data_IF_719642598560
#
_entry.id   IF_719642598560
#
_cell.length_a   1.000
_cell.length_b   1.000
_cell.length_c   1.000
_cell.angle_alpha   90.00
_cell.angle_beta   90.00
_cell.angle_gamma   90.00
#
_symmetry.space_group_name_H-M   'P 1'
#
loop_
_entity.id
_entity.type
_entity.pdbx_description
1 polymer ?
#
# COMPACT_ATOMS: atom_id res chain seq x y z
N UNK A 1 34.37 6.96 67.26
CA UNK A 1 34.83 5.53 68.03
C UNK A 1 34.97 4.91 66.00
N UNK A 2 36.39 4.47 65.83
CA UNK A 2 37.18 3.43 66.40
C UNK A 2 36.88 2.40 65.36
N UNK A 3 37.46 1.92 64.50
CA UNK A 3 38.89 1.42 64.36
C UNK A 3 38.24 -0.36 63.67
N UNK A 4 38.94 -0.56 63.11
CA UNK A 4 40.47 -1.22 62.26
C UNK A 4 40.34 -2.13 61.37
N UNK A 5 41.24 -1.59 60.12
CA UNK A 5 42.47 -2.48 60.24
C UNK A 5 42.62 -4.53 59.81
N UNK A 6 43.35 -4.38 58.96
CA UNK A 6 44.41 -5.10 57.99
C UNK A 6 44.04 -6.16 57.69
N UNK A 7 44.90 -6.40 56.59
CA UNK A 7 46.25 -6.77 56.11
C UNK A 7 46.15 -8.35 55.93
N UNK A 8 46.99 -8.46 54.60
CA UNK A 8 48.33 -8.46 53.82
C UNK A 8 48.60 -10.11 53.33
N UNK A 9 48.87 -10.06 51.94
CA UNK A 9 50.24 -9.93 51.53
C UNK A 9 50.01 -11.50 51.26
N UNK A 10 50.65 -12.49 49.96
CA UNK A 10 51.86 -12.43 49.54
C UNK A 10 51.77 -13.00 47.86
N UNK A 11 52.65 -12.73 47.47
CA UNK A 11 52.62 -13.54 46.06
C UNK A 11 54.20 -14.47 46.43
N UNK A 12 55.00 -14.81 45.66
CA UNK A 12 54.76 -15.87 44.49
C UNK A 12 55.26 -17.18 43.80
N UNK A 13 55.41 -17.58 42.53
CA UNK A 13 56.50 -18.41 42.32
C UNK A 13 56.36 -18.56 41.05
N UNK A 14 57.78 -18.69 40.63
CA UNK A 14 58.47 -18.76 38.89
C UNK A 14 58.42 -20.12 38.73
N UNK A 15 58.13 -20.72 37.44
CA UNK A 15 59.81 -21.41 37.07
C UNK A 15 59.30 -22.30 35.54
N UNK A 16 59.54 -22.40 35.06
CA UNK A 16 60.42 -22.41 33.80
C UNK A 16 61.15 -23.84 33.60
N UNK A 17 60.46 -24.28 32.21
CA UNK A 17 61.46 -25.04 31.44
C UNK A 17 61.03 -25.81 30.27
N UNK A 18 62.05 -25.01 28.95
CA UNK A 18 63.37 -25.29 28.40
C UNK A 18 62.68 -26.91 27.60
N UNK A 19 62.59 -26.86 26.09
CA UNK A 19 63.62 -27.38 25.38
C UNK A 19 63.03 -28.43 24.25
N UNK A 20 63.31 -27.95 23.21
CA UNK A 20 64.02 -28.84 22.20
C UNK A 20 62.84 -28.81 20.83
N UNK A 21 62.83 -28.19 19.49
CA UNK A 21 63.00 -28.93 18.40
C UNK A 21 64.11 -29.90 18.09
N UNK A 22 64.04 -30.12 16.88
CA UNK A 22 63.75 -30.06 15.53
C UNK A 22 63.51 -31.71 14.97
N UNK A 23 62.65 -31.57 14.00
CA UNK A 23 63.18 -31.95 12.18
C UNK A 23 62.22 -32.61 11.50
N UNK A 24 61.70 -31.56 10.26
CA UNK A 24 62.17 -32.75 9.03
C UNK A 24 61.02 -33.54 8.56
N UNK A 25 60.38 -32.54 7.17
CA UNK A 25 60.08 -33.01 6.20
C UNK A 25 58.73 -33.86 5.44
N UNK A 26 57.62 -33.62 4.98
CA UNK A 26 57.47 -34.28 3.14
C UNK A 26 56.23 -33.36 3.25
N UNK A 27 56.36 -32.29 1.91
CA UNK A 27 55.98 -32.13 0.77
C UNK A 27 54.84 -33.78 0.83
N UNK A 28 53.11 -32.61 0.64
CA UNK A 28 52.37 -33.41 -0.38
C UNK A 28 51.10 -32.39 -0.82
N UNK A 29 51.28 -31.60 -1.84
CA UNK A 29 50.30 -30.64 -2.63
C UNK A 29 49.11 -32.02 -2.92
N UNK A 30 48.22 -31.28 -2.51
CA UNK A 30 46.71 -31.67 -3.43
C UNK A 30 45.78 -30.53 -3.14
N UNK A 31 45.35 -29.99 -4.23
CA UNK A 31 44.48 -29.10 -4.66
C UNK A 31 43.23 -28.81 -3.87
N UNK A 32 42.92 -28.46 -3.09
CA UNK A 32 41.20 -28.73 -2.64
C UNK A 32 40.43 -27.22 -3.51
N UNK A 33 39.67 -28.51 -4.41
CA UNK A 33 38.65 -27.71 -5.07
C UNK A 33 37.32 -27.04 -3.93
N UNK A 34 37.62 -25.55 -3.49
CA UNK A 34 36.62 -25.48 -2.82
C UNK A 34 35.25 -24.95 -3.76
N UNK A 35 34.22 -26.23 -3.25
CA UNK A 35 33.01 -26.63 -3.55
C UNK A 35 32.07 -25.46 -2.28
N UNK A 36 31.95 -23.79 -3.05
CA UNK A 36 31.25 -23.15 -2.77
C UNK A 36 29.86 -23.72 -2.35
N UNK A 37 29.17 -24.50 -1.17
CA UNK A 37 27.78 -24.89 -1.27
C UNK A 37 26.85 -23.83 -0.70
N UNK A 38 27.02 -23.23 -1.79
CA UNK A 38 25.89 -21.70 -1.86
C UNK A 38 23.96 -23.22 -1.31
N UNK A 39 24.48 -22.20 0.61
CA UNK A 39 23.24 -22.98 0.98
C UNK A 39 22.15 -22.13 0.94
N UNK A 40 21.17 -22.63 -0.42
CA UNK A 40 19.94 -22.12 -1.15
C UNK A 40 19.06 -22.19 0.43
N UNK A 41 18.82 -20.46 1.09
CA UNK A 41 17.71 -20.43 1.79
C UNK A 41 16.27 -20.86 1.61
N UNK A 42 16.31 -22.16 1.76
CA UNK A 42 15.11 -22.85 1.80
C UNK A 42 13.63 -22.20 2.26
N UNK A 43 13.14 -21.12 1.87
CA UNK A 43 12.08 -20.27 2.22
C UNK A 43 11.37 -20.98 3.26
N UNK A 44 10.80 -21.01 4.64
CA UNK A 44 10.06 -21.57 5.32
C UNK A 44 8.64 -21.99 5.14
N UNK A 45 8.63 -23.28 4.67
CA UNK A 45 7.24 -23.88 4.24
C UNK A 45 6.35 -23.35 5.18
N UNK A 46 5.18 -22.65 4.47
CA UNK A 46 4.11 -21.97 5.52
C UNK A 46 2.69 -23.15 5.66
N UNK A 47 3.20 -22.99 7.05
CA UNK A 47 2.15 -24.27 7.91
C UNK A 47 0.76 -24.39 7.45
N UNK A 48 0.41 -25.56 6.52
CA UNK A 48 -1.04 -25.78 6.51
C UNK A 48 -2.24 -25.05 7.13
N UNK A 49 -1.81 -24.49 8.60
CA UNK A 49 -2.92 -23.98 9.60
C UNK A 49 -3.04 -22.57 8.72
N UNK A 50 -2.00 -22.04 8.58
CA UNK A 50 -1.41 -20.79 7.93
C UNK A 50 -2.44 -20.41 6.67
N UNK A 51 -1.93 -21.35 5.70
CA UNK A 51 -2.52 -21.34 4.40
C UNK A 51 -3.82 -21.32 4.20
N UNK A 52 -4.59 -21.99 5.11
CA UNK A 52 -6.19 -22.35 5.27
C UNK A 52 -6.85 -21.00 5.91
N UNK A 53 -6.24 -20.13 6.88
CA UNK A 53 -6.62 -19.00 7.38
C UNK A 53 -6.18 -17.72 6.49
N UNK A 54 -5.37 -18.09 5.50
CA UNK A 54 -5.51 -16.77 4.40
C UNK A 54 -6.57 -17.51 3.49
N UNK A 55 -6.67 -18.56 2.84
CA UNK A 55 -7.71 -19.07 2.65
C UNK A 55 -9.36 -18.39 3.02
N UNK A 56 -9.13 -18.98 3.84
CA UNK A 56 -10.69 -18.39 4.80
C UNK A 56 -10.95 -16.74 4.85
N UNK A 57 -9.97 -15.98 5.63
CA UNK A 57 -9.80 -14.29 5.00
C UNK A 57 -10.11 -13.74 3.87
N UNK A 58 -9.13 -14.57 2.88
CA UNK A 58 -9.52 -14.12 1.38
C UNK A 58 -11.05 -14.26 0.68
N UNK A 59 -11.47 -15.29 1.27
CA UNK A 59 -12.86 -15.96 1.38
C UNK A 59 -13.76 -14.74 1.48
N UNK A 60 -13.53 -14.61 2.89
CA UNK A 60 -14.38 -13.57 3.53
C UNK A 60 -14.26 -11.85 3.01
N UNK A 61 -13.37 -11.50 2.31
CA UNK A 61 -13.14 -10.22 1.73
C UNK A 61 -13.99 -10.19 0.42
N UNK A 62 -13.52 -10.92 -0.27
CA UNK A 62 -14.17 -11.30 -1.48
C UNK A 62 -16.22 -12.04 -1.54
N UNK A 63 -16.54 -12.37 -0.18
CA UNK A 63 -17.76 -12.18 0.03
C UNK A 63 -18.40 -10.62 -0.12
N UNK A 64 -17.53 -10.48 0.72
CA UNK A 64 -18.11 -8.75 1.24
C UNK A 64 -17.84 -7.69 -0.13
N UNK A 65 -16.81 -8.13 -0.56
CA UNK A 65 -16.86 -7.25 -1.59
C UNK A 65 -17.98 -7.57 -3.17
N UNK A 66 -18.44 -8.75 -2.91
CA UNK A 66 -19.87 -9.27 -4.40
C UNK A 66 -20.48 -8.84 -3.18
N UNK A 67 -21.03 -8.88 -2.44
CA UNK A 67 -22.20 -8.22 -1.66
C UNK A 67 -22.36 -6.67 -1.75
N UNK A 68 -20.95 -5.72 -1.78
CA UNK A 68 -20.97 -4.03 -2.21
C UNK A 68 -21.71 -4.20 -3.47
N UNK A 69 -20.56 -5.23 -4.36
CA UNK A 69 -20.77 -5.23 -5.92
C UNK A 69 -22.34 -4.98 -6.49
N UNK A 70 -23.29 -6.27 -6.35
CA UNK A 70 -24.17 -6.46 -6.51
C UNK A 70 -25.38 -5.41 -6.17
N UNK A 71 -25.09 -5.22 -4.82
CA UNK A 71 -25.96 -4.23 -3.77
C UNK A 71 -26.02 -2.98 -5.28
N UNK A 72 -24.97 -2.08 -5.02
CA UNK A 72 -24.80 -1.27 -5.87
C UNK A 72 -24.88 -1.26 -7.19
N UNK A 73 -25.09 -2.37 -7.92
CA UNK A 73 -25.30 -2.72 -9.43
C UNK A 73 -26.83 -2.69 -9.47
N UNK A 74 -27.34 -3.34 -8.10
CA UNK A 74 -28.46 -3.16 -8.58
C UNK A 74 -29.14 -2.19 -8.49
N UNK A 75 -29.05 -1.00 -7.13
CA UNK A 75 -29.05 0.19 -6.91
C UNK A 75 -28.86 1.23 -8.42
N UNK A 76 -28.03 1.32 -9.45
CA UNK A 76 -27.41 1.49 -10.17
C UNK A 76 -28.41 1.57 -11.69
N UNK A 77 -28.87 0.11 -11.49
CA UNK A 77 -29.94 -0.59 -12.35
C UNK A 77 -31.15 0.24 -12.45
N UNK A 78 -31.75 -0.27 -11.10
CA UNK A 78 -32.93 0.50 -10.60
C UNK A 78 -32.91 2.25 -11.01
N UNK A 79 -32.00 2.87 -11.16
CA UNK A 79 -31.45 4.17 -11.25
C UNK A 79 -31.92 4.73 -12.71
N UNK A 80 -31.39 3.57 -13.55
CA UNK A 80 -31.44 3.74 -14.72
C UNK A 80 -32.96 3.00 -15.73
N UNK A 81 -33.53 1.89 -15.20
CA UNK A 81 -34.69 1.90 -15.21
C UNK A 81 -35.43 2.81 -15.01
N UNK A 82 -35.80 3.75 -13.74
CA UNK A 82 -36.61 4.12 -13.84
C UNK A 82 -36.42 6.02 -14.17
N UNK A 83 -35.27 5.84 -15.14
CA UNK A 83 -34.81 7.27 -15.56
C UNK A 83 -34.81 8.08 -14.56
N UNK A 84 -33.46 7.68 -13.37
CA UNK A 84 -33.65 8.54 -12.41
C UNK A 84 -32.32 9.54 -12.55
N UNK A 85 -32.16 10.45 -12.90
CA UNK A 85 -30.87 11.29 -13.30
C UNK A 85 -30.56 12.41 -12.66
N UNK A 86 -29.63 11.94 -11.39
CA UNK A 86 -29.29 13.41 -10.54
C UNK A 86 -28.58 14.17 -11.17
N UNK A 87 -27.37 13.80 -12.29
CA UNK A 87 -26.93 14.90 -12.74
C UNK A 87 -26.96 14.59 -14.58
N UNK A 88 -26.01 14.99 -14.95
CA UNK A 88 -25.22 15.07 -16.19
C UNK A 88 -24.20 13.94 -16.43
N UNK A 89 -23.36 14.03 -15.79
CA UNK A 89 -21.96 13.53 -15.62
C UNK A 89 -22.07 11.99 -16.47
N UNK A 90 -23.40 11.35 -15.74
CA UNK A 90 -23.17 10.02 -16.70
C UNK A 90 -23.18 9.85 -18.23
N UNK A 91 -24.37 11.11 -18.75
CA UNK A 91 -24.47 11.33 -20.12
C UNK A 91 -22.78 11.47 -20.58
N UNK A 92 -22.03 12.79 -19.82
CA UNK A 92 -20.81 13.26 -20.49
C UNK A 92 -19.89 12.03 -20.41
N UNK A 93 -19.57 11.61 -19.31
CA UNK A 93 -18.79 10.05 -19.50
C UNK A 93 -19.05 9.16 -20.54
N UNK A 94 -20.16 8.96 -20.46
CA UNK A 94 -20.63 8.00 -21.77
C UNK A 94 -20.35 8.22 -23.12
N UNK A 95 -20.17 9.85 -23.40
CA UNK A 95 -19.53 9.90 -24.50
C UNK A 95 -18.70 10.42 -24.91
N UNK A 96 -17.88 10.40 -23.65
CA UNK A 96 -16.42 10.25 -23.40
C UNK A 96 -15.85 9.17 -24.15
N UNK A 97 -16.46 8.09 -23.18
CA UNK A 97 -16.11 6.57 -23.19
C UNK A 97 -16.32 5.98 -24.74
N UNK A 98 -17.24 6.41 -25.22
CA UNK A 98 -17.97 6.21 -26.98
C UNK A 98 -17.17 6.71 -27.70
N UNK A 99 -16.30 8.05 -27.61
CA UNK A 99 -15.00 8.20 -28.59
C UNK A 99 -13.75 7.95 -27.96
N UNK A 100 -13.09 7.49 -26.81
CA UNK A 100 -12.30 6.15 -26.88
C UNK A 100 -12.32 5.19 -26.84
N UNK A 101 -13.63 4.42 -27.27
CA UNK A 101 -13.69 3.10 -28.08
C UNK A 101 -13.48 3.23 -29.23
N UNK A 102 -13.47 4.43 -30.01
CA UNK A 102 -13.20 4.75 -31.24
C UNK A 102 -11.93 5.05 -31.71
N UNK A 103 -11.27 5.60 -30.76
CA UNK A 103 -9.64 5.76 -30.72
C UNK A 103 -9.96 7.36 -31.29
N UNK A 104 -10.74 7.84 -30.95
CA UNK A 104 -11.25 9.53 -31.07
C UNK A 104 -10.89 10.79 -29.89
N UNK A 105 -10.50 11.95 -30.53
CA UNK A 105 -11.01 12.71 -29.44
C UNK A 105 -12.60 12.57 -28.40
N UNK A 106 -12.33 13.02 -26.80
CA UNK A 106 -13.13 13.00 -26.27
C UNK A 106 -14.14 14.54 -26.70
N UNK A 107 -14.14 14.68 -27.42
CA UNK A 107 -15.84 15.65 -27.78
C UNK A 107 -16.97 15.15 -27.25
N UNK A 108 -17.22 15.82 -26.82
CA UNK A 108 -18.29 15.90 -25.27
C UNK A 108 -20.08 17.11 -25.98
N UNK A 109 -20.65 16.40 -27.01
CA UNK A 109 -21.37 17.47 -27.69
C UNK A 109 -22.80 17.97 -26.09
N UNK A 110 -22.73 17.15 -25.66
CA UNK A 110 -23.95 17.41 -24.27
C UNK A 110 -23.53 18.92 -23.52
N UNK A 111 -22.24 19.10 -23.76
CA UNK A 111 -21.67 20.32 -22.89
C UNK A 111 -21.58 21.52 -24.00
N UNK A 112 -21.84 21.21 -25.35
CA UNK A 112 -21.41 22.30 -26.48
C UNK A 112 -21.07 21.43 -27.64
N UNK A 113 -21.18 22.31 -29.24
CA UNK A 113 -20.37 22.06 -29.92
C UNK A 113 -18.65 22.13 -30.08
N UNK A 114 -18.29 20.87 -30.45
CA UNK A 114 -16.86 20.70 -30.36
C UNK A 114 -16.40 20.55 -28.76
N UNK A 115 -16.71 20.61 -27.71
CA UNK A 115 -16.65 20.57 -26.35
C UNK A 115 -15.57 19.87 -26.29
N UNK A 116 -14.08 19.44 -25.80
CA UNK A 116 -13.58 18.53 -25.46
C UNK A 116 -13.34 18.63 -24.01
N UNK A 117 -13.49 17.15 -23.69
CA UNK A 117 -13.37 16.82 -22.14
C UNK A 117 -11.94 17.22 -21.28
N UNK A 118 -10.67 17.26 -22.61
CA UNK A 118 -9.52 17.63 -22.10
C UNK A 118 -9.73 18.53 -21.35
N UNK A 119 -9.83 19.80 -21.86
CA UNK A 119 -10.09 21.14 -21.28
C UNK A 119 -10.99 21.55 -20.40
N UNK A 120 -11.48 20.61 -19.82
CA UNK A 120 -12.44 20.71 -18.57
C UNK A 120 -11.82 20.05 -17.29
N UNK A 121 -11.14 18.59 -17.27
CA UNK A 121 -10.54 18.18 -16.24
C UNK A 121 -9.58 17.38 -16.71
N UNK A 122 -7.99 17.07 -16.38
CA UNK A 122 -7.15 16.37 -16.52
C UNK A 122 -7.66 14.73 -16.00
N UNK A 123 -8.24 14.08 -16.72
CA UNK A 123 -8.54 12.36 -16.24
C UNK A 123 -8.44 11.66 -17.25
N UNK A 124 -6.65 11.39 -17.68
CA UNK A 124 -6.42 10.16 -18.75
C UNK A 124 -6.63 8.61 -18.41
N UNK A 125 -6.71 8.15 -17.35
CA UNK A 125 -7.15 6.73 -16.06
C UNK A 125 -8.60 6.72 -16.86
N UNK A 126 -9.68 7.45 -17.25
CA UNK A 126 -10.71 7.76 -17.63
C UNK A 126 -10.39 6.77 -19.37
N UNK A 127 -9.57 6.69 -19.84
CA UNK A 127 -9.20 5.88 -21.82
C UNK A 127 -9.49 4.66 -21.31
N UNK A 128 -8.96 4.43 -19.75
CA UNK A 128 -9.16 2.70 -20.12
C UNK A 128 -10.36 2.41 -20.21
N UNK A 129 -11.86 3.06 -19.97
CA UNK A 129 -13.25 3.06 -20.32
C UNK A 129 -13.51 2.67 -21.65
N UNK A 130 -12.42 2.89 -22.51
CA UNK A 130 -12.69 2.94 -24.25
C UNK A 130 -12.53 1.45 -24.66
N UNK A 131 -11.62 0.93 -24.68
CA UNK A 131 -12.01 -0.41 -24.55
C UNK A 131 -12.80 -1.28 -23.67
N UNK A 132 -13.24 -1.46 -22.31
CA UNK A 132 -14.34 -1.65 -22.15
C UNK A 132 -15.95 -1.28 -22.72
N UNK A 133 -15.94 -0.03 -22.78
CA UNK A 133 -17.17 0.51 -22.95
C UNK A 133 -16.86 -0.26 -25.23
N UNK A 134 -16.25 -0.33 -26.02
CA UNK A 134 -16.04 -0.90 -27.06
C UNK A 134 -16.91 -2.32 -27.14
N UNK A 135 -16.31 -2.70 -25.81
CA UNK A 135 -16.93 -4.20 -26.00
C UNK A 135 -18.53 -4.10 -25.20
N UNK A 136 -19.04 -3.64 -23.86
CA UNK A 136 -20.07 -3.06 -23.58
C UNK A 136 -20.69 -1.88 -23.68
N UNK A 137 -21.36 -1.43 -25.01
CA UNK A 137 -21.43 -0.13 -25.73
C UNK A 137 -23.10 0.84 -24.63
N UNK A 138 -23.17 0.67 -23.51
CA UNK A 138 -24.01 1.01 -22.38
C UNK A 138 -23.37 2.11 -21.51
N UNK A 139 -24.61 3.27 -20.78
CA UNK A 139 -24.07 3.52 -19.78
C UNK A 139 -23.79 2.92 -18.89
N UNK A 140 -24.74 1.87 -18.30
CA UNK A 140 -24.39 1.27 -17.55
C UNK A 140 -22.99 0.30 -16.95
N UNK A 141 -22.07 -0.15 -18.03
CA UNK A 141 -20.76 -0.18 -18.22
C UNK A 141 -19.81 0.71 -17.39
N UNK A 142 -20.30 2.14 -17.48
CA UNK A 142 -19.18 2.98 -16.39
C UNK A 142 -19.65 2.56 -15.35
N UNK A 143 -21.39 2.28 -14.42
CA UNK A 143 -21.80 2.30 -13.53
C UNK A 143 -21.23 1.16 -12.79
N UNK A 144 -21.36 -0.40 -13.51
CA UNK A 144 -20.09 -1.26 -13.32
C UNK A 144 -19.35 -1.38 -12.95
N UNK A 145 -17.70 -0.39 -13.92
CA UNK A 145 -16.88 -0.08 -13.50
C UNK A 145 -16.66 0.51 -12.30
N UNK A 146 -17.43 1.82 -12.33
CA UNK A 146 -17.57 2.29 -10.99
C UNK A 146 -18.05 1.44 -9.57
N UNK A 147 -18.87 1.12 -9.44
CA UNK A 147 -19.09 -0.50 -8.19
C UNK A 147 -18.09 -1.18 -8.45
N UNK A 148 -17.26 -1.61 -9.52
CA UNK A 148 -16.09 -2.39 -9.36
C UNK A 148 -15.39 -2.22 -8.50
N UNK A 149 -14.93 -0.82 -8.95
CA UNK A 149 -13.60 -0.09 -8.05
C UNK A 149 -13.87 0.13 -6.62
N UNK A 150 -15.53 0.53 -6.16
CA UNK A 150 -15.65 0.12 -4.80
C UNK A 150 -15.62 -0.86 -3.81
N UNK A 151 -15.98 -2.10 -4.74
CA UNK A 151 -16.13 -3.17 -4.70
C UNK A 151 -14.14 -3.75 -4.45
N UNK A 152 -13.63 -3.57 -4.88
CA UNK A 152 -12.13 -3.91 -5.00
C UNK A 152 -11.78 -3.18 -3.85
N UNK A 153 -11.83 -2.15 -3.52
CA UNK A 153 -11.81 -1.10 -2.49
C UNK A 153 -11.98 -1.65 -0.88
N UNK A 154 -13.41 -2.37 -0.82
CA UNK A 154 -13.60 -3.17 -0.31
C UNK A 154 -12.73 -4.14 0.42
N UNK A 155 -12.70 -5.26 -0.92
CA UNK A 155 -11.82 -6.17 -0.99
C UNK A 155 -10.39 -6.07 -0.46
N UNK A 156 -9.67 -4.93 -0.75
CA UNK A 156 -8.25 -4.56 -0.21
C UNK A 156 -8.23 -3.78 1.41
N UNK A 157 -9.21 -3.43 1.60
CA UNK A 157 -9.51 -2.52 2.62
C UNK A 157 -9.44 -3.51 3.88
N UNK A 158 -9.88 -4.90 3.50
CA UNK A 158 -10.51 -6.42 4.80
C UNK A 158 -8.74 -7.03 4.16
N UNK A 159 -8.18 -7.12 3.60
CA UNK A 159 -7.21 -7.89 2.92
C UNK A 159 -5.70 -7.29 3.80
N UNK A 160 -5.41 -5.97 3.74
CA UNK A 160 -4.92 -4.96 4.66
C UNK A 160 -5.01 -4.70 6.35
N UNK A 161 -6.42 -4.59 6.48
CA UNK A 161 -6.31 -4.88 8.39
C UNK A 161 -6.44 -6.59 8.78
N UNK A 162 -6.51 -7.76 7.66
CA UNK A 162 -6.00 -8.73 7.81
C UNK A 162 -4.93 -9.21 7.92
N UNK A 163 -3.84 -8.31 7.54
CA UNK A 163 -2.63 -8.16 6.94
C UNK A 163 -1.70 -7.67 8.39
N UNK A 164 -2.73 -6.22 8.78
CA UNK A 164 -1.95 -5.43 10.02
C UNK A 164 -2.28 -5.93 11.37
N UNK A 165 -3.50 -6.62 11.58
CA UNK A 165 -3.91 -6.76 12.76
C UNK A 165 -3.67 -8.44 13.29
N UNK A 166 -3.75 -9.23 12.04
CA UNK A 166 -3.64 -10.72 12.32
C UNK A 166 -4.62 -11.71 12.72
N UNK A 167 -4.62 -13.59 12.26
CA UNK A 167 -5.98 -13.96 14.23
C UNK A 167 -7.11 -13.37 13.67
N UNK A 168 -8.11 -13.78 14.67
CA UNK A 168 -9.12 -13.40 14.43
C UNK A 168 -9.60 -12.39 14.36
N UNK A 169 -8.66 -11.32 15.49
CA UNK A 169 -9.11 -9.85 15.17
C UNK A 169 -8.84 -9.26 13.80
N UNK A 170 -7.76 -9.78 13.01
CA UNK A 170 -7.68 -8.95 11.81
C UNK A 170 -9.31 -9.62 10.18
N UNK A 171 -9.61 -10.35 10.80
CA UNK A 171 -10.61 -11.07 10.21
C UNK A 171 -12.25 -10.00 10.83
N UNK A 172 -12.33 -10.18 12.07
CA UNK A 172 -13.64 -9.39 12.38
C UNK A 172 -13.73 -8.12 12.18
N UNK A 173 -12.10 -7.30 12.61
CA UNK A 173 -12.36 -5.70 12.15
C UNK A 173 -12.06 -5.47 10.86
N UNK A 174 -11.10 -6.12 10.38
CA UNK A 174 -10.92 -6.10 8.51
C UNK A 174 -12.38 -6.14 8.09
N UNK A 175 -13.47 -6.80 8.40
CA UNK A 175 -15.09 -6.87 8.05
C UNK A 175 -15.18 -5.78 7.88
N UNK A 176 -15.83 -5.29 8.99
CA UNK A 176 -15.85 -4.25 9.91
C UNK A 176 -15.59 -3.17 9.54
N UNK A 177 -14.28 -2.57 9.40
CA UNK A 177 -14.52 -1.38 8.95
C UNK A 177 -14.56 -1.16 7.43
N UNK A 178 -14.47 -2.21 7.04
CA UNK A 178 -14.35 -2.67 5.03
C UNK A 178 -15.57 -2.32 4.96
N UNK A 179 -16.64 -3.13 5.72
CA UNK A 179 -18.54 -2.75 5.74
C UNK A 179 -18.79 -1.38 5.69
N UNK A 180 -17.95 -0.18 7.19
CA UNK A 180 -18.31 0.59 7.43
C UNK A 180 -17.94 1.37 6.22
N UNK A 181 -16.27 1.43 6.00
CA UNK A 181 -16.31 2.14 4.24
C UNK A 181 -17.59 1.67 3.12
N UNK A 182 -17.25 0.89 2.43
CA UNK A 182 -18.04 0.40 1.80
C UNK A 182 -20.01 0.50 1.31
N UNK A 183 -20.41 0.85 2.65
CA UNK A 183 -21.53 1.65 3.21
C UNK A 183 -21.33 2.72 3.77
N UNK A 184 -20.68 3.39 3.97
CA UNK A 184 -20.20 5.02 4.47
C UNK A 184 -21.11 5.89 3.37
N UNK A 185 -21.94 6.79 4.28
CA UNK A 185 -22.35 7.65 3.53
C UNK A 185 -22.05 8.63 2.15
N UNK A 186 -20.41 8.52 2.22
CA UNK A 186 -19.84 8.90 0.79
C UNK A 186 -19.65 8.39 -0.28
N UNK A 187 -19.74 6.81 0.34
CA UNK A 187 -19.89 6.17 -1.28
C UNK A 187 -21.15 5.58 -1.18
N UNK A 188 -22.26 5.87 -0.67
CA UNK A 188 -23.80 5.78 -1.38
C UNK A 188 -24.14 7.03 -1.60
N UNK A 189 -23.58 8.65 -1.22
CA UNK A 189 -24.20 9.35 -2.16
C UNK A 189 -23.20 9.64 -3.86
N UNK A 190 -22.01 9.12 -4.06
CA UNK A 190 -20.92 8.82 -4.91
C UNK A 190 -21.95 7.77 -5.56
N UNK A 191 -22.52 6.87 -5.51
CA UNK A 191 -22.64 5.54 -6.27
C UNK A 191 -24.36 6.54 -6.70
N UNK A 192 -24.80 7.02 -5.66
CA UNK A 192 -26.40 7.71 -6.22
C UNK A 192 -26.34 8.75 -6.83
N UNK A 193 -25.15 9.62 -7.07
CA UNK A 193 -24.53 10.86 -7.98
C UNK A 193 -24.10 9.81 -9.67
N UNK A 194 -24.68 8.83 -9.67
CA UNK A 194 -24.22 7.87 -10.67
C UNK A 194 -22.76 7.74 -11.19
N UNK A 195 -22.34 8.02 -12.23
CA UNK A 195 -20.72 8.11 -12.95
C UNK A 195 -19.72 9.25 -12.45
N UNK A 196 -18.60 8.86 -11.90
CA UNK A 196 -17.45 9.68 -11.57
C UNK A 196 -16.65 9.47 -11.41
N UNK A 197 -15.47 9.61 -12.36
CA UNK A 197 -13.81 9.27 -12.07
C UNK A 197 -13.16 9.25 -10.97
N UNK A 198 -14.15 9.96 -10.03
CA UNK A 198 -12.83 9.81 -8.16
C UNK A 198 -13.14 8.71 -8.24
N UNK A 199 -13.99 7.34 -8.50
CA UNK A 199 -14.08 6.39 -8.07
C UNK A 199 -12.98 5.26 -8.56
N UNK A 200 -12.10 5.59 -9.41
CA UNK A 200 -10.54 4.96 -9.57
C UNK A 200 -9.83 5.29 -8.84
N UNK A 201 -9.78 6.73 -8.17
CA UNK A 201 -8.93 6.79 -6.86
C UNK A 201 -8.97 5.84 -5.83
N UNK A 202 -10.10 5.51 -5.27
CA UNK A 202 -10.36 4.32 -4.69
C UNK A 202 -9.24 2.80 -4.08
N UNK A 203 -9.59 2.18 -5.25
CA UNK A 203 -8.60 1.32 -5.13
C UNK A 203 -6.53 1.17 -4.67
N UNK A 204 -6.60 2.88 -5.41
CA UNK A 204 -5.17 3.18 -5.32
C UNK A 204 -4.86 3.52 -3.82
N UNK A 205 -5.88 4.40 -3.80
CA UNK A 205 -5.82 4.94 -2.10
C UNK A 205 -6.28 3.80 -1.22
N UNK A 206 -6.65 2.33 -1.41
CA UNK A 206 -6.62 1.60 -0.61
C UNK A 206 -5.55 0.77 -0.56
N UNK A 207 -5.02 0.69 -1.63
CA UNK A 207 -3.48 0.10 -1.79
C UNK A 207 -2.09 1.16 -0.86
N UNK A 208 -1.74 2.31 -1.27
CA UNK A 208 -1.18 3.55 -1.10
C UNK A 208 -1.01 3.31 0.89
N UNK A 209 -2.58 3.86 1.20
CA UNK A 209 -2.91 4.04 2.78
C UNK A 209 -2.68 1.88 3.22
N UNK A 210 -3.14 1.12 2.99
CA UNK A 210 -3.13 0.05 2.83
C UNK A 210 -1.43 -0.45 3.47
N UNK A 211 -0.51 -0.02 2.85
CA UNK A 211 1.28 -0.47 2.34
C UNK A 211 1.28 0.13 3.81
N UNK A 212 0.88 1.74 3.50
CA UNK A 212 1.54 3.04 4.89
C UNK A 212 0.88 2.21 6.30
N UNK A 213 -0.23 1.93 6.51
CA UNK A 213 -0.55 1.17 7.52
C UNK A 213 0.62 -0.24 7.89
N UNK A 214 0.60 -1.34 6.81
CA UNK A 214 1.94 -2.18 7.24
C UNK A 214 3.15 -1.78 7.15
N UNK A 215 3.57 -0.47 6.73
CA UNK A 215 5.13 -0.10 6.90
C UNK A 215 5.13 0.54 8.51
N UNK A 216 4.03 0.89 9.02
CA UNK A 216 3.57 1.35 10.63
C UNK A 216 3.46 0.20 11.89
N UNK A 217 3.80 -0.94 11.00
CA UNK A 217 3.75 -2.20 12.32
C UNK A 217 4.66 -2.39 12.69
N UNK A 218 5.41 -2.29 14.17
CA UNK A 218 6.18 -2.41 14.74
C UNK A 218 7.18 -3.97 14.29
N UNK A 219 8.44 -3.91 14.20
CA UNK A 219 9.30 -4.99 13.41
C UNK A 219 8.82 -5.50 12.29
N UNK A 220 8.33 -4.46 11.27
CA UNK A 220 8.16 -5.21 10.41
C UNK A 220 9.77 -5.51 9.10
N UNK A 221 10.46 -6.52 8.82
CA UNK A 221 11.72 -6.10 8.45
C UNK A 221 11.27 -5.33 6.88
N UNK A 222 9.97 -5.81 6.23
CA UNK A 222 9.73 -5.24 4.89
C UNK A 222 9.58 -3.55 4.82
N UNK A 223 9.88 -3.09 5.83
CA UNK A 223 9.23 -1.36 6.18
C UNK A 223 9.34 -0.22 4.68
N UNK A 224 10.82 -0.64 4.65
CA UNK A 224 10.95 0.16 2.93
C UNK A 224 10.46 0.08 2.04
N UNK A 225 10.13 -1.57 1.82
CA UNK A 225 9.20 -2.21 0.59
C UNK A 225 7.90 -1.48 0.53
N UNK A 226 7.40 -1.23 1.99
CA UNK A 226 5.98 -1.07 1.90
C UNK A 226 5.86 0.39 1.29
N UNK A 227 6.86 1.33 2.30
CA UNK A 227 6.76 2.60 1.78
C UNK A 227 7.25 2.78 0.57
N UNK A 228 7.54 1.84 -0.40
CA UNK A 228 8.44 2.56 -1.70
C UNK A 228 6.72 1.50 -2.58
N UNK A 229 5.87 0.84 -1.96
CA UNK A 229 4.74 0.27 -2.78
C UNK A 229 3.57 1.63 -2.40
N UNK A 230 3.62 1.85 -1.20
CA UNK A 230 2.44 3.36 -0.72
C UNK A 230 2.70 4.19 -1.91
N UNK A 231 4.31 4.72 -2.41
CA UNK A 231 4.79 5.57 -3.19
C UNK A 231 4.12 5.10 -4.91
N UNK A 232 4.22 3.80 -4.90
CA UNK A 232 4.26 3.64 -6.21
C UNK A 232 2.56 3.70 -6.53
N UNK A 233 1.56 2.60 -5.39
CA UNK A 233 0.35 3.08 -5.90
C UNK A 233 -0.36 4.42 -5.59
N UNK A 234 0.48 5.23 -5.00
CA UNK A 234 -0.01 7.05 -4.98
C UNK A 234 -0.02 7.38 -6.48
N UNK A 235 1.01 7.18 -6.97
CA UNK A 235 1.52 7.57 -8.34
C UNK A 235 -0.06 7.87 -9.36
N UNK A 236 -0.46 6.63 -9.68
CA UNK A 236 -1.66 7.24 -10.63
C UNK A 236 -2.68 7.54 -10.23
N UNK A 237 -2.90 8.26 -9.11
CA UNK A 237 -4.36 8.71 -8.41
C UNK A 237 -3.82 10.58 -9.31
N UNK A 238 -2.61 10.98 -9.84
CA UNK A 238 -2.51 12.29 -10.61
C UNK A 238 -3.36 12.24 -11.47
N UNK A 239 -3.46 11.31 -12.22
CA UNK A 239 -4.41 10.21 -13.60
C UNK A 239 -5.52 10.16 -13.25
N UNK A 240 -6.19 10.46 -12.39
CA UNK A 240 -7.95 10.02 -12.05
C UNK A 240 -8.14 11.66 -12.29
N UNK A 241 -7.81 12.50 -11.55
CA UNK A 241 -7.78 14.15 -11.58
C UNK A 241 -6.65 15.06 -11.04
N UNK A 242 -6.86 16.12 -11.45
CA UNK A 242 -5.64 16.98 -11.04
C UNK A 242 -5.47 17.50 -9.40
N UNK A 243 -6.89 17.42 -8.83
CA UNK A 243 -6.56 17.54 -7.46
C UNK A 243 -6.61 16.44 -6.97
N UNK A 244 -6.38 15.41 -6.93
CA UNK A 244 -5.73 14.15 -6.45
C UNK A 244 -4.77 13.77 -6.81
N UNK A 245 -3.88 15.09 -7.28
CA UNK A 245 -2.30 14.62 -7.62
C UNK A 245 -1.39 15.37 -6.26
N UNK A 246 -2.76 16.40 -5.57
CA UNK A 246 -2.47 16.95 -3.65
C UNK A 246 -2.67 15.40 -3.01
N UNK A 247 -2.99 14.78 -2.97
CA UNK A 247 -3.37 13.70 -2.34
C UNK A 247 -2.13 12.98 -2.54
N UNK A 248 -1.82 12.48 -4.10
CA UNK A 248 -0.55 11.68 -4.28
C UNK A 248 0.99 12.10 -3.42
N UNK A 249 0.82 14.02 -3.67
CA UNK A 249 1.48 13.95 -3.00
C UNK A 249 1.97 13.88 -1.13
N UNK A 250 0.34 14.82 -0.66
CA UNK A 250 0.51 14.17 0.89
C UNK A 250 0.83 12.45 1.42
N UNK A 251 0.64 11.71 -0.07
CA UNK A 251 1.15 10.51 0.85
C UNK A 251 2.58 10.06 0.67
N UNK A 252 3.13 10.89 -0.39
CA UNK A 252 4.55 10.81 -0.83
C UNK A 252 5.31 11.77 0.39
N UNK A 253 4.68 12.67 1.07
CA UNK A 253 4.81 13.48 1.94
C UNK A 253 5.06 12.75 3.34
N UNK A 254 4.48 11.55 3.81
CA UNK A 254 4.24 10.97 4.84
C UNK A 254 5.03 9.85 4.25
N UNK A 255 5.53 9.11 3.61
CA UNK A 255 6.02 7.94 3.17
C UNK A 255 7.51 8.54 3.33
N UNK A 256 7.89 10.12 3.23
CA UNK A 256 9.09 10.03 3.33
C UNK A 256 10.09 10.44 4.91
N UNK A 257 8.62 11.00 5.78
CA UNK A 257 8.49 11.25 6.82
C UNK A 257 9.03 10.07 7.74
N UNK A 258 8.02 9.02 7.26
CA UNK A 258 8.16 7.52 7.70
C UNK A 258 9.62 6.80 7.39
N UNK A 259 10.00 6.95 5.96
CA UNK A 259 11.37 6.76 5.71
C UNK A 259 12.34 6.97 6.30
N UNK A 260 12.71 7.58 7.51
CA UNK A 260 13.39 8.62 8.51
C UNK A 260 14.47 9.55 7.26
N UNK A 261 14.15 9.98 5.70
CA UNK A 261 15.31 10.35 4.78
C UNK A 261 15.21 11.63 5.22
N UNK A 262 14.38 12.31 5.80
CA UNK A 262 14.36 14.10 6.01
C UNK A 262 15.25 13.97 7.65
N UNK A 263 15.56 12.76 8.29
CA UNK A 263 16.63 12.96 9.33
C UNK A 263 17.60 12.57 9.05
N UNK A 264 17.98 12.10 8.05
CA UNK A 264 19.38 11.54 7.25
C UNK A 264 19.89 13.07 6.72
N UNK A 265 18.70 13.40 5.71
CA UNK A 265 19.35 14.62 5.26
C UNK A 265 19.37 15.86 6.14
N UNK A 266 18.80 16.37 6.99
CA UNK A 266 18.94 17.14 8.09
C UNK A 266 20.18 16.85 8.86
N UNK A 267 20.77 15.61 9.40
CA UNK A 267 21.88 15.03 9.83
C UNK A 267 23.23 15.72 8.85
N UNK A 268 22.98 15.45 7.97
CA UNK A 268 24.20 15.52 6.67
C UNK A 268 23.76 17.25 6.20
N UNK A 269 23.10 17.70 6.25
CA UNK A 269 23.55 19.15 6.27
C UNK A 269 23.58 20.28 7.16
N UNK A 270 23.00 19.88 8.47
CA UNK A 270 23.81 20.40 9.60
C UNK A 270 24.33 19.48 11.15
N UNK A 271 25.02 18.92 10.41
CA UNK A 271 26.04 18.14 11.63
C UNK A 271 25.73 19.05 12.97
N UNK A 272 26.00 19.53 13.40
CA UNK A 272 26.26 20.76 14.35
C UNK A 272 25.03 20.93 14.95
N UNK A 273 24.01 20.98 14.27
CA UNK A 273 22.27 21.09 14.80
C UNK A 273 21.77 19.95 15.69
N UNK A 274 22.74 18.75 15.29
CA UNK A 274 21.71 17.51 15.68
C UNK A 274 21.98 17.57 17.61
N UNK A 275 22.72 18.15 18.23
CA UNK A 275 22.44 18.13 19.86
C UNK A 275 22.17 18.88 20.13
N UNK A 276 20.99 19.68 19.56
CA UNK A 276 20.02 20.85 20.14
C UNK A 276 18.46 20.50 19.78
N UNK A 277 18.41 20.02 18.95
CA UNK A 277 16.93 19.11 18.26
C UNK A 277 16.14 19.35 19.50
N UNK A 278 15.27 20.05 19.63
CA UNK A 278 13.90 19.95 20.46
C UNK A 278 13.14 18.44 20.24
N UNK A 279 12.91 18.31 21.34
CA UNK A 279 12.06 16.48 21.43
C UNK A 279 10.74 16.39 20.32
N UNK A 280 10.79 17.44 19.47
CA UNK A 280 9.27 17.88 18.66
C UNK A 280 9.27 16.22 17.82
N UNK A 281 10.93 15.85 17.13
CA UNK A 281 10.40 14.93 16.06
C UNK A 281 10.07 13.56 17.15
N UNK A 282 10.50 12.76 18.14
CA UNK A 282 10.26 12.43 19.07
C UNK A 282 8.78 11.90 18.88
N UNK A 283 7.88 13.11 19.11
CA UNK A 283 6.40 13.07 19.33
C UNK A 283 5.83 12.86 18.12
N UNK A 284 6.50 13.32 16.90
CA UNK A 284 5.08 13.00 15.71
C UNK A 284 5.41 11.86 15.39
N UNK A 285 6.54 10.81 15.62
CA UNK A 285 6.83 9.50 15.54
C UNK A 285 5.69 8.67 16.41
N UNK A 286 5.55 9.25 17.80
CA UNK A 286 4.01 8.70 18.14
C UNK A 286 2.72 9.15 18.07
N UNK A 287 2.48 9.73 16.86
CA UNK A 287 1.10 10.27 16.47
C UNK A 287 0.94 9.79 15.35
N UNK A 288 1.67 9.46 13.96
CA UNK A 288 2.29 8.81 12.98
C UNK A 288 2.93 7.67 12.75
#
# INVERSE_FOLDING_TARGET
MAAGASGTEDTPNTQSNTGKAPDTTTENTAPETGASTHSAETEPRKNIGTRLREKQGSLLAGLLAVCIFMLYNYYSSQQLLHWITPSWDLAIFTQMAQAYSRFEMPIVPIKGPDFNLWGDHFHPILMLLGPVYAFFPSPMTLLVVQNGMVALSVYLTVRFAQRALGGLNGHVVGVLLAAAFGLSYGVQQAVAAQFHEVAFALPFLSLSLGHLVLAGTQQNPQRASHITHACWWAAPLAFVKEDMGVTAAMIGAIALIRSGWLREAANTLFPHASKDVPAFWPRLREVF
#
